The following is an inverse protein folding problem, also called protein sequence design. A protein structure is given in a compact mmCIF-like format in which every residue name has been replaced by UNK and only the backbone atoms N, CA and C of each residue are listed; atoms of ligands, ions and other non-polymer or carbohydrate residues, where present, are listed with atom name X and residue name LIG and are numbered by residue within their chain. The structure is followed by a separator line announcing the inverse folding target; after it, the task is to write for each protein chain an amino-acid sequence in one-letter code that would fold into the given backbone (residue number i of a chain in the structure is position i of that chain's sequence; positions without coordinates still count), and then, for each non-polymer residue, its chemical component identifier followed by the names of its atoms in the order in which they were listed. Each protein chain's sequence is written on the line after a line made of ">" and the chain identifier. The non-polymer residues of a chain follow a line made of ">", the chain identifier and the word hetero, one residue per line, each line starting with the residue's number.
data_IF_566019039225
#
_entry.id   IF_566019039225
#
_cell.length_a   1.000
_cell.length_b   1.000
_cell.length_c   1.000
_cell.angle_alpha   90.00
_cell.angle_beta   90.00
_cell.angle_gamma   90.00
#
_symmetry.space_group_name_H-M   'P 1'
#
loop_
_entity.id
_entity.type
_entity.pdbx_description
1 polymer ?
#
# COMPACT_ATOMS: atom_id res chain seq x y z
N UNK A 1 31.82 29.75 4.25
CA UNK A 1 31.34 28.57 5.20
C UNK A 1 32.55 27.65 5.56
N UNK A 2 32.45 27.49 6.50
CA UNK A 2 33.91 26.23 6.98
C UNK A 2 32.90 24.93 6.57
N UNK A 3 33.59 24.30 5.82
CA UNK A 3 33.44 22.94 5.23
C UNK A 3 32.94 22.03 5.95
N UNK A 4 31.68 21.49 6.16
CA UNK A 4 31.34 20.46 7.26
C UNK A 4 30.98 19.05 6.30
N UNK A 5 31.44 18.23 6.70
CA UNK A 5 31.78 16.84 5.94
C UNK A 5 29.95 16.08 6.68
N UNK A 6 29.55 15.57 5.79
CA UNK A 6 27.94 14.72 5.80
C UNK A 6 28.39 13.43 6.27
N UNK A 7 27.33 13.42 7.40
CA UNK A 7 27.10 12.12 8.33
C UNK A 7 27.29 11.05 7.39
N UNK A 8 26.72 10.44 6.19
CA UNK A 8 26.53 9.69 5.43
C UNK A 8 26.96 10.59 3.95
N UNK A 9 28.31 10.05 3.94
CA UNK A 9 28.91 11.09 2.18
C UNK A 9 28.61 10.65 1.20
N UNK A 10 28.57 9.14 1.01
CA UNK A 10 27.83 8.49 -0.03
C UNK A 10 26.76 8.20 0.45
N UNK A 11 25.52 9.27 0.60
CA UNK A 11 24.03 8.36 1.25
C UNK A 11 23.39 9.53 0.79
N UNK A 12 21.89 9.75 -0.08
CA UNK A 12 21.35 10.91 0.43
C UNK A 12 20.61 10.34 1.70
N UNK A 13 21.21 10.74 2.65
CA UNK A 13 20.25 10.24 4.00
C UNK A 13 19.48 11.41 4.20
N UNK A 14 18.33 10.81 4.96
CA UNK A 14 17.55 11.68 5.90
C UNK A 14 18.00 12.43 7.20
N UNK A 15 18.84 12.08 7.68
CA UNK A 15 20.22 12.89 8.82
C UNK A 15 20.39 13.91 8.22
N UNK A 16 21.07 14.01 6.97
CA UNK A 16 21.77 14.69 6.45
C UNK A 16 21.17 15.77 5.46
N UNK A 17 19.94 15.84 5.10
CA UNK A 17 19.56 17.11 4.30
C UNK A 17 17.80 17.19 4.82
N UNK A 18 17.71 16.78 6.01
CA UNK A 18 16.27 17.67 6.21
C UNK A 18 16.45 18.49 8.07
N UNK A 19 17.49 19.22 7.95
CA UNK A 19 17.62 20.22 9.21
C UNK A 19 17.35 21.56 9.08
N UNK A 20 16.72 22.15 8.04
CA UNK A 20 16.56 23.19 7.51
C UNK A 20 15.19 23.36 7.58
N UNK A 21 14.09 24.22 7.79
CA UNK A 21 12.65 24.43 7.40
C UNK A 21 12.54 24.53 6.03
N UNK A 22 11.38 24.00 5.60
CA UNK A 22 11.36 24.52 4.48
C UNK A 22 10.04 25.87 3.72
N UNK A 23 10.44 26.77 3.59
CA UNK A 23 9.41 27.53 3.29
C UNK A 23 8.05 27.10 2.70
N UNK A 24 7.20 27.45 3.26
CA UNK A 24 5.96 26.84 2.12
C UNK A 24 5.64 27.97 1.16
N UNK A 25 5.20 27.19 -0.16
CA UNK A 25 5.43 28.15 -1.33
C UNK A 25 4.47 28.90 -0.93
N UNK A 26 3.22 28.91 -0.68
CA UNK A 26 1.18 29.08 -0.85
C UNK A 26 1.16 29.95 0.71
N UNK A 27 2.22 30.33 1.24
CA UNK A 27 2.14 30.86 2.62
C UNK A 27 3.03 31.64 3.38
N UNK A 28 3.31 32.58 4.18
CA UNK A 28 4.49 32.91 5.03
C UNK A 28 4.84 31.91 6.13
N UNK A 29 4.12 30.79 6.18
CA UNK A 29 4.87 29.73 6.92
C UNK A 29 5.68 28.80 6.61
N UNK A 30 6.75 28.13 8.15
CA UNK A 30 7.66 27.29 7.80
C UNK A 30 7.28 25.91 8.07
N UNK A 31 7.56 24.67 7.39
CA UNK A 31 7.82 23.66 7.54
C UNK A 31 8.84 23.19 7.67
N UNK A 32 9.02 22.61 9.58
CA UNK A 32 9.75 21.49 9.71
C UNK A 32 10.43 20.50 8.25
N UNK A 33 11.52 20.08 8.59
CA UNK A 33 12.36 19.39 7.51
C UNK A 33 11.84 18.01 8.10
N UNK A 34 12.04 17.88 9.67
CA UNK A 34 11.16 16.74 9.99
C UNK A 34 9.65 16.50 9.60
N UNK A 35 8.84 17.04 9.31
CA UNK A 35 7.19 17.06 8.84
C UNK A 35 7.49 16.49 7.28
N UNK A 36 8.21 16.56 6.87
CA UNK A 36 8.38 16.32 5.35
C UNK A 36 8.62 15.19 5.34
N UNK A 37 9.18 14.76 5.94
CA UNK A 37 10.08 12.85 6.63
C UNK A 37 8.63 12.22 7.28
N UNK A 38 7.60 12.95 7.85
CA UNK A 38 6.36 12.46 8.61
C UNK A 38 5.46 12.22 7.55
N UNK A 39 5.34 13.08 6.49
CA UNK A 39 4.43 13.45 5.70
C UNK A 39 4.44 12.37 4.42
N UNK A 40 5.93 11.60 4.22
CA UNK A 40 6.58 10.86 3.58
C UNK A 40 6.10 9.91 3.78
N UNK A 41 6.15 9.62 4.59
CA UNK A 41 5.91 8.03 5.81
C UNK A 41 4.36 7.86 5.90
N UNK A 42 3.72 8.45 5.88
CA UNK A 42 1.89 8.71 5.89
C UNK A 42 1.67 8.56 4.49
N UNK A 43 2.28 9.20 3.60
CA UNK A 43 2.01 8.87 2.09
C UNK A 43 2.26 7.79 1.51
N UNK A 44 3.26 6.94 2.55
CA UNK A 44 3.87 5.44 2.11
C UNK A 44 2.99 4.42 2.35
N UNK A 45 1.91 4.73 3.76
CA UNK A 45 0.78 4.20 4.39
C UNK A 45 -0.41 4.14 3.52
N UNK A 46 -0.48 5.32 3.09
CA UNK A 46 -1.78 5.42 1.96
C UNK A 46 -1.26 5.08 0.56
N UNK A 47 -0.21 4.89 -0.35
CA UNK A 47 -0.61 4.19 -1.45
C UNK A 47 -0.06 2.72 -1.18
N UNK A 48 0.32 2.14 0.04
CA UNK A 48 -0.12 0.62 0.58
C UNK A 48 -1.66 0.04 0.75
N UNK A 49 -2.29 1.04 0.92
CA UNK A 49 -3.89 0.96 1.16
C UNK A 49 -4.58 0.75 -0.14
N UNK A 50 -4.06 1.98 -1.02
CA UNK A 50 -4.33 1.98 -2.64
C UNK A 50 -3.99 0.49 -3.17
N UNK A 51 -3.02 0.13 -2.79
CA UNK A 51 -2.44 -0.85 -3.61
C UNK A 51 -2.86 -2.57 -3.32
N UNK A 52 -3.59 -2.55 -1.99
CA UNK A 52 -4.62 -3.20 -1.31
C UNK A 52 -6.35 -3.28 -1.87
N UNK A 53 -6.28 -1.95 -1.76
CA UNK A 53 -7.79 -1.79 -2.73
C UNK A 53 -7.90 -1.87 -4.20
N UNK A 54 -6.73 -2.15 -4.69
CA UNK A 54 -6.72 -2.20 -6.44
C UNK A 54 -6.65 -3.92 -6.19
N UNK A 55 -5.92 -4.19 -5.43
CA UNK A 55 -5.85 -6.37 -5.56
C UNK A 55 -7.36 -6.68 -5.16
N UNK A 56 -8.28 -5.89 -4.03
CA UNK A 56 -9.48 -6.14 -4.02
C UNK A 56 -10.34 -6.29 -5.24
N UNK A 57 -9.66 -5.10 -5.93
CA UNK A 57 -10.88 -5.19 -7.14
C UNK A 57 -10.21 -6.42 -8.20
N UNK A 58 -9.61 -6.35 -8.07
CA UNK A 58 -8.98 -7.83 -8.77
C UNK A 58 -9.42 -9.03 -8.60
N UNK A 59 -9.27 -9.13 -7.20
CA UNK A 59 -10.31 -10.28 -6.52
C UNK A 59 -11.79 -10.61 -7.26
N UNK A 60 -12.36 -9.16 -7.04
CA UNK A 60 -13.99 -8.87 -7.51
C UNK A 60 -13.98 -9.62 -8.96
N UNK A 61 -13.05 -9.33 -10.00
CA UNK A 61 -13.50 -9.86 -11.69
C UNK A 61 -13.16 -11.17 -11.55
N UNK A 62 -12.41 -11.79 -10.96
CA UNK A 62 -11.85 -13.05 -10.86
C UNK A 62 -12.73 -14.16 -10.41
N UNK A 63 -13.29 -13.53 -9.31
CA UNK A 63 -14.72 -14.10 -8.81
C UNK A 63 -15.73 -14.01 -9.58
N UNK A 64 -16.11 -13.33 -10.19
CA UNK A 64 -17.13 -12.91 -11.24
C UNK A 64 -16.92 -13.30 -12.71
N UNK A 65 -15.72 -13.66 -12.97
CA UNK A 65 -15.45 -14.91 -14.05
C UNK A 65 -15.21 -15.96 -13.91
N UNK A 66 -14.77 -16.62 -12.93
CA UNK A 66 -15.07 -17.84 -12.33
C UNK A 66 -16.84 -18.54 -12.01
N UNK A 67 -17.54 -17.56 -11.52
CA UNK A 67 -18.67 -17.54 -11.31
C UNK A 67 -19.73 -18.02 -12.73
N UNK A 68 -18.91 -17.19 -13.88
CA UNK A 68 -19.95 -17.24 -15.39
C UNK A 68 -19.34 -18.77 -15.94
N UNK A 69 -17.94 -18.65 -15.53
CA UNK A 69 -17.04 -19.82 -15.94
C UNK A 69 -17.64 -21.16 -15.45
N UNK A 70 -18.33 -20.89 -14.33
CA UNK A 70 -18.95 -21.94 -13.92
C UNK A 70 -20.28 -22.53 -13.94
N UNK A 71 -21.08 -21.18 -14.56
CA UNK A 71 -22.25 -20.89 -14.80
C UNK A 71 -22.43 -21.88 -16.14
N UNK A 72 -21.69 -21.43 -16.78
CA UNK A 72 -21.79 -22.33 -18.49
C UNK A 72 -21.22 -23.45 -18.41
N UNK A 73 -20.37 -23.53 -17.34
CA UNK A 73 -20.40 -25.15 -17.33
C UNK A 73 -21.53 -26.09 -17.45
N UNK A 74 -22.62 -25.94 -16.56
CA UNK A 74 -23.78 -26.42 -16.43
C UNK A 74 -25.12 -26.08 -17.39
N UNK A 75 -24.74 -25.39 -18.56
CA UNK A 75 -25.31 -25.50 -19.95
C UNK A 75 -25.91 -27.22 -20.59
N UNK A 76 -26.87 -27.07 -20.67
CA UNK A 76 -27.42 -27.94 -21.42
C UNK A 76 -27.11 -28.36 -22.99
N UNK A 77 -26.67 -27.27 -23.54
CA UNK A 77 -26.40 -27.19 -24.84
C UNK A 77 -25.74 -28.23 -25.54
N UNK A 78 -26.37 -28.90 -26.52
CA UNK A 78 -25.47 -29.91 -27.07
C UNK A 78 -25.19 -31.50 -26.06
N UNK A 79 -26.76 -31.37 -24.95
CA UNK A 79 -26.31 -32.53 -24.54
C UNK A 79 -26.89 -34.01 -24.80
N UNK A 80 -27.45 -33.86 -25.75
CA UNK A 80 -27.97 -34.96 -26.51
C UNK A 80 -27.37 -35.24 -28.25
N UNK A 81 -25.87 -34.93 -28.18
CA UNK A 81 -24.58 -35.43 -28.42
C UNK A 81 -24.25 -36.78 -28.05
N UNK A 82 -23.88 -38.08 -28.92
CA UNK A 82 -23.50 -39.30 -28.71
C UNK A 82 -22.59 -39.58 -28.95
N UNK A 83 -21.99 -41.14 -28.03
CA UNK A 83 -20.82 -41.52 -28.59
C UNK A 83 -19.52 -40.56 -28.18
N UNK A 84 -18.33 -41.05 -28.51
CA UNK A 84 -17.41 -40.81 -28.47
C UNK A 84 -17.12 -39.12 -28.43
N UNK A 85 -17.87 -38.18 -29.43
CA UNK A 85 -18.28 -37.12 -29.83
C UNK A 85 -19.17 -36.43 -28.50
N UNK A 86 -20.03 -36.71 -28.33
CA UNK A 86 -20.86 -36.18 -26.81
C UNK A 86 -19.88 -36.37 -25.30
N UNK A 87 -19.05 -37.97 -25.58
CA UNK A 87 -18.29 -37.75 -24.39
C UNK A 87 -17.44 -36.61 -23.86
N UNK A 88 -16.22 -36.61 -25.70
CA UNK A 88 -15.56 -35.08 -25.32
C UNK A 88 -16.18 -33.65 -25.41
N UNK A 89 -17.66 -33.85 -26.01
CA UNK A 89 -18.21 -32.51 -25.35
C UNK A 89 -18.52 -32.22 -24.13
N UNK A 90 -19.06 -33.57 -23.33
CA UNK A 90 -19.08 -33.42 -21.82
C UNK A 90 -17.90 -33.02 -21.00
N UNK A 91 -16.93 -33.49 -21.49
CA UNK A 91 -15.63 -33.38 -21.31
C UNK A 91 -15.11 -31.43 -20.99
N UNK A 92 -15.32 -30.59 -22.54
CA UNK A 92 -15.37 -29.68 -22.32
C UNK A 92 -16.21 -29.03 -21.97
N UNK A 93 -17.35 -29.05 -21.69
CA UNK A 93 -18.14 -28.51 -20.42
C UNK A 93 -17.43 -28.39 -18.78
N UNK A 94 -17.13 -29.54 -18.64
CA UNK A 94 -16.28 -30.04 -17.59
C UNK A 94 -14.75 -29.10 -17.62
N UNK A 95 -14.52 -29.47 -18.12
CA UNK A 95 -13.17 -28.49 -18.03
C UNK A 95 -13.46 -26.88 -17.65
N UNK A 96 -14.67 -26.24 -17.94
CA UNK A 96 -14.85 -24.91 -18.16
C UNK A 96 -15.37 -24.78 -16.62
N UNK A 97 -15.74 -25.92 -15.61
CA UNK A 97 -15.82 -26.01 -13.99
C UNK A 97 -14.57 -26.22 -13.21
N UNK A 98 -13.86 -27.07 -13.82
CA UNK A 98 -12.03 -27.05 -13.70
C UNK A 98 -11.26 -25.63 -13.34
N UNK A 99 -11.71 -24.60 -14.69
CA UNK A 99 -11.34 -23.61 -15.09
C UNK A 99 -11.64 -22.83 -14.00
N UNK A 100 -12.47 -22.34 -13.77
CA UNK A 100 -13.80 -21.91 -12.52
C UNK A 100 -12.97 -21.86 -11.29
N UNK A 101 -12.85 -22.92 -10.88
CA UNK A 101 -12.33 -23.40 -9.53
C UNK A 101 -10.68 -22.99 -9.29
N UNK A 102 -9.65 -22.85 -10.49
CA UNK A 102 -9.04 -22.72 -10.48
C UNK A 102 -8.61 -20.76 -10.67
N UNK A 103 -9.28 -20.50 -10.97
CA UNK A 103 -8.84 -18.68 -11.17
C UNK A 103 -10.01 -18.53 -9.42
N UNK A 104 -10.88 -19.28 -9.11
CA UNK A 104 -11.44 -19.10 -7.37
C UNK A 104 -10.40 -19.26 -6.75
N UNK A 105 -9.61 -20.51 -6.29
CA UNK A 105 -8.49 -20.73 -6.07
C UNK A 105 -7.50 -19.35 -5.83
N UNK A 106 -7.22 -19.17 -6.80
CA UNK A 106 -6.46 -18.10 -7.35
C UNK A 106 -7.01 -17.13 -6.68
N UNK A 107 -8.34 -16.22 -6.36
CA UNK A 107 -8.76 -15.31 -6.00
C UNK A 107 -8.46 -15.29 -4.14
N UNK A 108 -8.95 -16.05 -3.76
CA UNK A 108 -8.54 -16.88 -2.32
C UNK A 108 -7.20 -16.63 -1.83
N UNK A 109 -5.95 -17.02 -2.93
CA UNK A 109 -4.90 -16.68 -2.35
C UNK A 109 -4.37 -15.12 -2.87
N UNK A 110 -4.84 -14.63 -3.43
CA UNK A 110 -4.67 -13.20 -4.09
C UNK A 110 -4.98 -11.94 -2.68
N UNK A 111 -6.43 -12.60 -2.05
CA UNK A 111 -6.55 -11.99 -0.88
C UNK A 111 -5.59 -12.87 0.32
N UNK A 112 -5.83 -13.76 0.36
CA UNK A 112 -4.75 -14.48 1.84
C UNK A 112 -3.07 -13.55 1.50
N UNK A 113 -2.71 -13.49 0.53
CA UNK A 113 -1.01 -13.64 0.34
C UNK A 113 -0.65 -12.38 -0.21
N UNK A 114 -1.63 -11.35 -0.69
CA UNK A 114 -1.29 -10.05 -1.46
C UNK A 114 -1.86 -8.85 -0.77
N UNK A 115 -3.68 -9.14 -0.58
CA UNK A 115 -4.69 -7.88 -0.26
C UNK A 115 -4.29 -7.68 1.37
N UNK A 116 -4.19 -8.73 2.13
CA UNK A 116 -4.69 -8.67 3.17
C UNK A 116 -3.12 -8.60 4.30
N UNK A 117 -2.13 -9.06 3.48
CA UNK A 117 -0.82 -8.38 4.07
C UNK A 117 -0.43 -6.96 3.71
N UNK A 118 -0.88 -6.69 2.43
CA UNK A 118 -0.97 -5.32 2.13
C UNK A 118 -1.74 -4.45 3.05
N UNK A 119 -3.13 -4.86 3.26
CA UNK A 119 -3.67 -4.01 4.23
C UNK A 119 -3.15 -3.79 5.62
N UNK A 120 -2.98 -5.18 6.41
CA UNK A 120 -2.04 -4.78 7.54
C UNK A 120 -0.95 -5.08 7.95
N UNK A 121 0.20 -5.00 7.11
CA UNK A 121 1.00 -4.47 7.30
C UNK A 121 1.15 -3.01 7.90
N UNK A 122 1.54 -3.10 9.01
CA UNK A 122 1.98 -1.83 10.38
C UNK A 122 0.44 -1.27 10.87
N UNK A 123 -0.50 -2.17 11.37
CA UNK A 123 -2.01 -0.98 11.50
C UNK A 123 -1.75 0.04 12.25
N UNK A 124 -1.22 -0.52 13.55
CA UNK A 124 -0.11 1.11 14.59
C UNK A 124 0.10 2.14 13.82
N UNK A 125 0.61 2.21 12.38
CA UNK A 125 1.91 3.16 12.00
C UNK A 125 1.64 4.47 12.33
N UNK A 126 -0.09 5.05 12.00
CA UNK A 126 -0.22 5.95 12.21
C UNK A 126 -0.37 7.00 13.87
N UNK A 127 -0.78 6.00 14.46
CA UNK A 127 -0.23 6.24 15.86
C UNK A 127 1.33 6.61 16.16
N UNK A 128 2.25 5.83 15.58
CA UNK A 128 3.48 5.61 16.41
C UNK A 128 3.92 6.53 15.29
N UNK A 129 3.49 7.15 14.43
CA UNK A 129 4.24 8.04 13.26
C UNK A 129 3.94 9.63 14.42
N UNK A 130 2.10 9.58 14.73
CA UNK A 130 2.38 10.91 15.73
C UNK A 130 2.74 11.10 16.65
N UNK A 131 3.49 9.55 17.75
CA UNK A 131 4.45 9.82 18.83
C UNK A 131 5.53 10.65 18.54
N UNK A 132 6.41 9.53 17.57
CA UNK A 132 7.40 10.94 17.27
C UNK A 132 7.23 12.10 16.58
N UNK A 133 6.68 12.36 15.82
CA UNK A 133 6.17 13.90 15.08
C UNK A 133 5.70 14.63 17.00
N UNK A 134 5.00 14.44 17.77
CA UNK A 134 5.20 15.12 19.16
C UNK A 134 6.79 15.08 19.65
N UNK A 135 6.93 13.83 19.79
CA UNK A 135 8.72 13.68 20.63
C UNK A 135 9.34 14.74 19.70
N UNK A 136 9.66 14.87 18.46
CA UNK A 136 10.18 15.43 17.93
C UNK A 136 9.75 17.44 18.21
N UNK A 137 8.55 17.52 18.20
CA UNK A 137 7.95 19.15 18.37
C UNK A 137 8.33 19.68 19.82
N UNK A 138 8.25 18.86 20.87
CA UNK A 138 8.25 18.70 22.14
C UNK A 138 10.22 19.01 22.59
N UNK A 139 11.17 19.20 21.56
CA UNK A 139 12.59 18.79 21.85
C UNK A 139 12.57 20.20 21.09
N UNK A 140 11.95 20.53 19.82
CA UNK A 140 12.07 21.84 19.03
C UNK A 140 11.69 23.18 20.06
N UNK A 141 10.46 22.63 20.94
CA UNK A 141 9.62 23.34 21.78
C UNK A 141 10.48 24.13 22.92
N UNK A 142 11.49 23.08 23.57
CA UNK A 142 12.64 23.14 24.56
C UNK A 142 13.39 24.06 23.65
N UNK A 143 13.95 23.84 22.85
CA UNK A 143 15.32 24.62 21.96
C UNK A 143 14.51 26.40 22.35
N UNK A 144 13.05 26.05 21.29
CA UNK A 144 13.05 27.99 21.44
C UNK A 144 12.85 28.22 22.17
N UNK A 145 12.57 27.58 23.63
CA UNK A 145 13.00 27.90 24.76
C UNK A 145 13.94 28.63 25.64
N UNK A 146 15.07 28.01 24.89
CA UNK A 146 16.69 28.18 25.55
C UNK A 146 16.98 29.55 24.64
N UNK A 147 16.49 29.32 23.76
CA UNK A 147 17.10 30.33 22.37
C UNK A 147 16.61 31.63 23.25
N UNK A 148 15.48 32.05 23.27
CA UNK A 148 14.46 33.08 24.25
C UNK A 148 15.10 33.51 25.54
N UNK A 149 15.78 32.83 26.37
CA UNK A 149 16.36 32.89 27.20
C UNK A 149 17.85 33.34 26.75
N UNK A 150 18.37 32.79 26.13
CA UNK A 150 19.47 33.40 25.48
C UNK A 150 19.47 35.30 25.02
N UNK A 151 18.72 35.24 24.31
CA UNK A 151 18.15 36.79 23.88
C UNK A 151 17.75 37.45 24.65
N UNK A 152 17.61 37.13 25.81
CA UNK A 152 17.49 38.08 27.27
C UNK A 152 18.15 38.50 28.16
N UNK A 153 19.55 37.49 27.78
CA UNK A 153 20.49 37.67 28.89
C UNK A 153 21.46 38.62 28.69
#
# INVERSE_FOLDING_TARGET
>A
MPEQQLLKPTEWSYCDYFWADKKNPQGNGMVAGFELLLQKQLKGKQMQKEMSEFFRERIKIEEEYAKNLAKLSQNSLAAQEEGSLGEAWAQVKKSLADEAEVHLKFSAKLHSEVEKPLMNFHENFKKDMKKCDHHIADLSKQLSSHYALVETA
#
